data_IF_177978213877
#
_entry.id   IF_177978213877
#
_cell.length_a   1.000
_cell.length_b   1.000
_cell.length_c   1.000
_cell.angle_alpha   90.00
_cell.angle_beta   90.00
_cell.angle_gamma   90.00
#
_symmetry.space_group_name_H-M   'P 1'
#
loop_
_entity.id
_entity.type
_entity.pdbx_description
1 polymer ?
#
# COMPACT_ATOMS: atom_id res chain seq x y z
N UNK A 1 -20.83 -1.85 -2.41
CA UNK A 1 -20.45 -2.09 -0.67
C UNK A 1 -18.80 -2.66 -0.56
N UNK A 2 -17.57 -2.14 0.00
CA UNK A 2 -16.89 -2.37 -0.50
C UNK A 2 -15.95 -3.55 -0.12
N UNK A 3 -15.54 -4.79 -0.84
CA UNK A 3 -15.38 -6.03 -0.25
C UNK A 3 -13.95 -5.47 0.86
N UNK A 4 -14.18 -7.09 1.77
CA UNK A 4 -12.86 -6.89 2.30
C UNK A 4 -11.29 -7.68 2.22
N UNK A 5 -10.67 -6.63 2.74
CA UNK A 5 -9.11 -6.89 2.23
C UNK A 5 -8.74 -8.04 3.03
N UNK A 6 -8.57 -9.22 2.70
CA UNK A 6 -7.79 -10.50 3.36
C UNK A 6 -6.74 -10.56 3.10
N UNK A 7 -6.45 -10.42 4.55
CA UNK A 7 -4.61 -10.74 4.71
C UNK A 7 -4.31 -12.36 4.77
N UNK A 8 -3.78 -12.73 4.28
CA UNK A 8 -2.93 -14.16 4.11
C UNK A 8 -1.89 -14.35 4.97
N UNK A 9 -1.01 -15.24 4.96
CA UNK A 9 0.15 -15.05 6.20
C UNK A 9 1.54 -14.04 6.05
N UNK A 10 1.33 -13.78 4.17
CA UNK A 10 2.35 -12.97 3.25
C UNK A 10 1.93 -11.65 2.74
N UNK A 11 0.55 -11.40 3.48
CA UNK A 11 -0.23 -9.74 3.11
C UNK A 11 -1.06 -10.16 2.28
N UNK A 12 -2.10 -9.31 1.73
CA UNK A 12 -3.01 -9.14 0.97
C UNK A 12 -2.70 -9.65 -0.72
N UNK A 13 -3.28 -10.56 -1.22
CA UNK A 13 -3.05 -11.07 -2.24
C UNK A 13 -4.74 -11.01 -3.19
N UNK A 14 -4.39 -10.81 -4.54
CA UNK A 14 -5.98 -10.33 -4.98
C UNK A 14 -5.79 -10.33 -6.48
N UNK A 15 -6.93 -10.54 -7.18
CA UNK A 15 -6.71 -10.84 -8.58
C UNK A 15 -6.66 -9.42 -9.24
N UNK A 16 -5.88 -8.56 -9.78
CA UNK A 16 -5.67 -7.88 -10.49
C UNK A 16 -6.79 -7.55 -11.52
N UNK A 17 -7.16 -5.95 -11.31
CA UNK A 17 -8.50 -5.15 -11.77
C UNK A 17 -10.29 -5.57 -11.51
N UNK A 18 -10.16 -6.83 -10.72
CA UNK A 18 -10.86 -7.51 -9.37
C UNK A 18 -11.03 -6.81 -8.12
N UNK A 19 -10.32 -7.36 -7.65
CA UNK A 19 -10.48 -6.63 -6.06
C UNK A 19 -8.41 -6.19 -5.95
N UNK A 20 -7.45 -6.68 -6.49
CA UNK A 20 -6.25 -6.09 -7.27
C UNK A 20 -6.66 -4.60 -7.63
N UNK A 21 -7.05 -3.39 -6.86
CA UNK A 21 -7.19 -2.57 -7.49
C UNK A 21 -6.57 -0.83 -7.07
N UNK A 22 -6.60 0.41 -7.19
CA UNK A 22 -5.96 1.70 -7.22
C UNK A 22 -6.75 1.83 -5.49
N UNK A 23 -8.44 1.86 -5.92
CA UNK A 23 -8.91 2.03 -4.53
C UNK A 23 -8.33 1.38 -3.68
N UNK A 24 -8.20 0.39 -3.66
CA UNK A 24 -7.87 -0.75 -2.37
C UNK A 24 -6.16 -0.79 -2.21
N UNK A 25 -5.81 -0.46 -3.02
CA UNK A 25 -4.36 -0.12 -2.89
C UNK A 25 -4.61 1.13 -1.49
N UNK A 26 -4.59 2.66 -2.36
CA UNK A 26 -4.68 3.34 -1.62
C UNK A 26 -5.66 3.13 0.00
N UNK A 27 -6.43 2.27 0.20
CA UNK A 27 -7.31 1.70 1.65
C UNK A 27 -5.76 1.31 2.34
N UNK A 28 -5.18 0.25 1.68
CA UNK A 28 -4.54 -0.62 1.93
C UNK A 28 -3.06 0.24 2.79
N UNK A 29 -2.24 1.53 1.70
CA UNK A 29 -1.55 1.94 2.21
C UNK A 29 -1.62 3.32 3.38
N UNK A 30 -3.26 3.98 3.15
CA UNK A 30 -3.46 4.35 4.45
C UNK A 30 -3.55 3.81 5.71
N UNK A 31 -4.11 2.90 5.44
CA UNK A 31 -4.01 1.80 6.72
C UNK A 31 -2.74 1.73 7.27
N UNK A 32 -1.66 1.19 6.27
CA UNK A 32 -0.02 0.81 6.61
C UNK A 32 0.36 2.34 7.35
N UNK A 33 0.13 3.10 6.55
CA UNK A 33 1.15 4.66 6.96
C UNK A 33 0.38 4.47 8.49
N UNK A 34 -1.27 4.79 9.21
CA UNK A 34 -1.63 4.57 10.11
C UNK A 34 -1.21 3.69 10.97
N UNK A 35 -1.06 2.71 11.07
CA UNK A 35 -0.43 1.57 11.58
C UNK A 35 1.00 1.75 12.43
N UNK A 36 1.84 2.32 11.17
CA UNK A 36 3.19 2.42 11.35
C UNK A 36 3.22 3.66 12.39
N UNK A 37 2.81 4.75 12.14
CA UNK A 37 2.66 5.95 13.27
C UNK A 37 1.85 5.52 14.81
N UNK A 38 0.99 4.63 14.94
CA UNK A 38 0.39 3.93 16.09
C UNK A 38 1.37 3.32 16.55
N UNK A 39 2.55 2.29 15.79
CA UNK A 39 3.81 1.55 16.58
C UNK A 39 4.72 2.57 16.95
N UNK A 40 4.47 3.73 16.86
CA UNK A 40 5.89 4.46 18.24
C UNK A 40 6.70 5.65 16.94
N UNK A 41 6.02 5.23 15.22
CA UNK A 41 7.24 5.54 14.20
C UNK A 41 6.14 7.12 13.94
N UNK A 42 6.46 8.28 14.43
CA UNK A 42 5.80 9.82 13.85
C UNK A 42 6.14 10.02 12.62
N UNK A 43 7.19 9.66 12.63
CA UNK A 43 7.54 9.70 10.28
C UNK A 43 8.64 9.22 9.79
N UNK A 44 7.53 7.15 9.51
CA UNK A 44 8.53 6.45 9.34
C UNK A 44 8.34 6.51 7.58
N UNK A 45 10.17 6.10 7.48
CA UNK A 45 10.32 5.93 6.18
C UNK A 45 10.21 4.51 5.82
N UNK A 46 9.66 4.33 4.60
CA UNK A 46 9.14 3.11 3.71
C UNK A 46 9.53 3.00 2.35
N UNK A 47 10.25 2.08 2.51
CA UNK A 47 11.11 1.27 1.18
C UNK A 47 9.92 0.44 0.14
N UNK A 48 9.57 0.91 -0.71
CA UNK A 48 8.28 0.44 -1.80
C UNK A 48 9.31 -0.30 -2.90
N UNK A 49 8.99 -1.69 -3.19
CA UNK A 49 9.34 -2.27 -4.61
C UNK A 49 8.35 -3.08 -5.03
N UNK A 50 8.97 -3.68 -6.53
CA UNK A 50 7.30 -3.75 -7.31
C UNK A 50 8.33 -5.29 -8.21
N UNK A 51 7.77 -5.95 -8.79
CA UNK A 51 8.19 -7.13 -9.21
C UNK A 51 8.11 -6.32 -11.16
N UNK A 52 8.12 -7.39 -12.38
CA UNK A 52 7.65 -7.47 -13.28
C UNK A 52 6.27 -7.64 -13.91
N UNK A 53 5.03 -7.75 -12.77
CA UNK A 53 3.87 -7.88 -12.57
C UNK A 53 2.97 -6.39 -13.52
N UNK A 54 1.93 -7.08 -14.32
CA UNK A 54 0.93 -5.77 -14.74
C UNK A 54 1.07 -4.45 -14.28
N UNK A 55 1.05 -3.75 -14.83
CA UNK A 55 1.24 -2.18 -13.76
C UNK A 55 1.94 -2.49 -12.38
N UNK A 56 2.64 -3.34 -12.28
CA UNK A 56 3.93 -3.13 -11.07
C UNK A 56 4.22 -2.07 -10.39
N UNK A 57 4.92 -1.16 -11.14
CA UNK A 57 5.67 0.06 -11.24
C UNK A 57 4.45 0.93 -11.10
N UNK A 58 3.44 1.46 -11.68
CA UNK A 58 2.20 2.08 -11.47
C UNK A 58 1.55 1.82 -9.95
N UNK A 59 1.33 0.45 -9.75
CA UNK A 59 0.91 0.40 -8.13
C UNK A 59 1.88 0.84 -7.02
N UNK A 60 3.49 0.49 -7.45
CA UNK A 60 4.39 1.06 -6.65
C UNK A 60 4.20 2.43 -6.29
N UNK A 61 4.40 3.15 -7.56
CA UNK A 61 3.74 4.75 -7.57
C UNK A 61 2.41 5.24 -6.84
N UNK A 62 1.81 4.83 -7.10
CA UNK A 62 0.39 4.89 -6.33
C UNK A 62 0.98 4.64 -4.65
N UNK A 63 1.40 3.61 -4.18
CA UNK A 63 1.31 3.07 -2.48
C UNK A 63 2.17 4.12 -2.25
N UNK A 64 3.34 4.29 -2.85
CA UNK A 64 4.34 5.56 -2.13
C UNK A 64 3.68 6.76 -2.60
N UNK A 65 3.20 7.28 -3.28
CA UNK A 65 2.36 8.78 -3.19
C UNK A 65 1.45 8.44 -2.00
N UNK A 66 0.18 7.97 -1.94
CA UNK A 66 -0.25 7.76 -0.60
C UNK A 66 0.39 7.65 0.50
N UNK A 67 1.28 6.91 0.93
CA UNK A 67 2.53 6.56 2.03
C UNK A 67 2.76 8.23 2.53
N UNK A 68 3.34 9.27 1.38
CA UNK A 68 3.95 9.93 1.36
C UNK A 68 2.86 11.45 1.97
N UNK A 69 1.54 11.22 1.30
CA UNK A 69 -0.02 11.90 1.44
C UNK A 69 0.14 11.66 3.26
N UNK A 70 0.01 10.46 3.78
CA UNK A 70 -0.03 10.27 5.16
C UNK A 70 1.53 10.72 5.85
N UNK A 71 2.65 11.48 5.27
CA UNK A 71 3.86 12.15 5.98
C UNK A 71 4.66 10.98 6.07
N UNK A 72 4.74 9.80 5.76
CA UNK A 72 5.54 9.08 5.73
C UNK A 72 6.93 9.50 4.65
N UNK A 73 8.31 9.27 5.15
CA UNK A 73 9.06 9.36 3.91
C UNK A 73 9.46 7.75 3.07
N UNK A 74 9.59 8.27 1.77
CA UNK A 74 9.14 7.15 0.77
C UNK A 74 10.07 6.54 0.08
N UNK A 75 11.45 5.81 0.00
CA UNK A 75 12.16 5.63 -1.22
C UNK A 75 11.64 4.63 -2.17
N UNK A 76 10.69 4.61 -3.33
CA UNK A 76 10.25 3.66 -4.26
C UNK A 76 11.91 3.36 -5.26
#
# INVERSE_FOLDING_TARGET
>A
MNEPLRFGTDGWRAVIAREFTFANLDRLARATAKWLKQSGRNSPTVIVGHDTRFLGRQFAEHVAKTLADEGAAVIL
#
